data_IF_684228154358
#
_entry.id   IF_684228154358
#
_cell.length_a   1.000
_cell.length_b   1.000
_cell.length_c   1.000
_cell.angle_alpha   90.00
_cell.angle_beta   90.00
_cell.angle_gamma   90.00
#
_symmetry.space_group_name_H-M   'P 1'
#
loop_
_entity.id
_entity.type
_entity.pdbx_description
1 polymer ?
#
# COMPACT_ATOMS: atom_id res chain seq x y z
N UNK A 1 -12.19 0.33 28.21
CA UNK A 1 -11.91 -0.31 26.70
C UNK A 1 -11.23 -0.89 26.31
N UNK A 2 -9.95 -1.68 26.37
CA UNK A 2 -8.38 -1.47 26.01
C UNK A 2 -8.55 -1.81 24.39
N UNK A 3 -8.43 -1.32 23.73
CA UNK A 3 -8.00 -1.92 22.34
C UNK A 3 -6.72 -0.91 21.53
N UNK A 4 -5.87 -2.17 20.95
CA UNK A 4 -4.64 -1.85 20.89
C UNK A 4 -3.32 -1.52 21.45
N UNK A 5 -3.40 -2.19 22.84
CA UNK A 5 -2.85 -1.81 24.30
C UNK A 5 -3.29 0.05 24.47
N UNK A 6 -3.93 0.77 24.03
CA UNK A 6 -4.55 1.43 24.40
C UNK A 6 -6.05 1.66 25.41
N UNK A 7 -6.18 2.08 26.75
CA UNK A 7 -7.26 2.32 27.25
C UNK A 7 -8.23 3.27 26.83
N UNK A 8 -9.23 3.24 25.89
CA UNK A 8 -10.38 4.37 26.17
C UNK A 8 -11.45 4.41 27.00
N UNK A 9 -12.02 5.56 27.47
CA UNK A 9 -13.30 6.09 28.36
C UNK A 9 -14.24 5.51 27.05
N UNK A 10 -15.50 4.81 27.20
CA UNK A 10 -16.05 5.00 26.31
C UNK A 10 -17.75 4.34 26.78
N UNK A 11 -18.77 5.08 26.65
CA UNK A 11 -19.87 4.52 26.46
C UNK A 11 -20.72 4.71 25.47
N UNK A 12 -21.84 3.88 25.51
CA UNK A 12 -22.59 3.16 24.15
C UNK A 12 -23.93 3.13 24.41
N UNK A 13 -25.21 3.66 23.34
CA UNK A 13 -26.32 3.23 23.78
C UNK A 13 -27.24 3.05 22.33
N UNK A 14 -28.65 2.61 22.48
CA UNK A 14 -29.01 2.91 21.12
C UNK A 14 -29.59 3.95 20.97
N UNK A 15 -29.36 4.47 20.26
CA UNK A 15 -30.27 5.95 19.60
C UNK A 15 -31.20 5.78 18.53
N UNK A 16 -32.54 6.51 18.36
CA UNK A 16 -33.01 6.65 17.31
C UNK A 16 -32.58 8.32 17.08
N UNK A 17 -32.32 8.51 15.56
CA UNK A 17 -31.49 9.39 14.98
C UNK A 17 -32.90 10.03 14.15
N UNK A 18 -32.98 10.92 13.47
CA UNK A 18 -33.76 11.89 12.81
C UNK A 18 -33.40 11.12 11.13
N UNK A 19 -32.44 11.07 10.74
CA UNK A 19 -32.04 10.51 9.23
C UNK A 19 -31.70 9.38 8.84
N UNK A 20 -31.80 7.95 10.13
CA UNK A 20 -32.27 6.92 9.73
C UNK A 20 -33.33 6.43 11.02
N UNK A 21 -34.70 6.29 10.08
CA UNK A 21 -35.54 5.34 10.91
C UNK A 21 -35.57 4.29 11.59
N UNK A 22 -33.97 3.68 11.58
CA UNK A 22 -33.79 2.13 12.20
C UNK A 22 -33.15 2.50 13.26
N UNK A 23 -33.30 1.74 14.21
CA UNK A 23 -32.25 2.22 15.60
C UNK A 23 -30.77 1.64 14.98
N UNK A 24 -29.98 2.97 16.00
CA UNK A 24 -28.41 2.91 15.12
C UNK A 24 -28.19 2.92 16.69
N UNK A 25 -26.67 2.21 16.90
CA UNK A 25 -25.99 2.37 18.04
C UNK A 25 -24.84 3.20 18.09
N UNK A 26 -25.20 4.22 19.34
CA UNK A 26 -24.08 5.37 19.32
C UNK A 26 -22.52 4.88 20.14
N UNK A 27 -21.54 5.12 20.18
CA UNK A 27 -20.63 4.75 20.76
C UNK A 27 -19.78 6.11 20.76
N UNK A 28 -19.74 6.93 22.03
CA UNK A 28 -19.16 7.79 22.38
C UNK A 28 -17.70 7.35 22.90
N UNK A 29 -16.47 7.65 22.45
CA UNK A 29 -15.04 7.52 22.65
C UNK A 29 -14.69 9.13 23.46
N UNK A 30 -14.57 8.95 24.97
CA UNK A 30 -13.48 10.56 25.66
C UNK A 30 -12.00 10.65 25.27
N UNK A 31 -11.50 11.40 25.12
CA UNK A 31 -10.21 11.05 25.09
C UNK A 31 -9.75 12.80 25.51
N UNK A 32 -8.98 12.12 26.62
CA UNK A 32 -7.88 13.81 26.99
C UNK A 32 -6.84 13.92 26.59
N UNK A 33 -6.27 14.97 25.43
CA UNK A 33 -4.99 14.57 24.66
C UNK A 33 -3.83 15.38 25.54
N UNK A 34 -4.05 16.43 26.29
CA UNK A 34 -2.91 16.73 27.36
C UNK A 34 -3.93 17.45 28.82
N UNK A 35 -3.23 16.90 29.75
CA UNK A 35 -4.00 17.68 31.33
C UNK A 35 -4.76 18.76 31.36
N UNK A 36 -3.75 19.87 30.41
CA UNK A 36 -4.60 21.06 30.44
C UNK A 36 -5.28 21.31 29.27
N UNK A 37 -5.69 21.04 28.40
CA UNK A 37 -6.75 20.67 27.36
C UNK A 37 -7.83 20.12 27.96
N UNK A 38 -8.95 20.69 27.01
CA UNK A 38 -10.37 20.28 27.23
C UNK A 38 -10.89 18.82 26.68
N UNK A 39 -11.58 18.61 26.72
CA UNK A 39 -12.00 16.43 26.89
C UNK A 39 -12.48 16.92 25.53
N UNK A 40 -11.75 15.71 24.31
CA UNK A 40 -12.52 15.56 23.05
C UNK A 40 -13.46 14.63 23.18
N UNK A 41 -14.62 14.57 22.08
CA UNK A 41 -15.57 13.40 22.42
C UNK A 41 -15.70 12.89 20.85
N UNK A 42 -15.57 11.95 20.52
CA UNK A 42 -15.44 11.18 19.06
C UNK A 42 -16.72 10.41 19.10
N UNK A 43 -18.11 10.58 18.30
CA UNK A 43 -18.69 9.88 17.86
C UNK A 43 -18.81 8.45 17.02
N UNK A 44 -19.31 7.45 17.19
CA UNK A 44 -19.16 6.48 16.31
C UNK A 44 -20.73 5.84 15.83
N UNK A 45 -21.48 6.02 14.71
CA UNK A 45 -22.46 5.19 14.46
C UNK A 45 -22.24 4.00 14.01
N UNK A 46 -23.40 2.59 14.99
CA UNK A 46 -23.06 1.51 13.78
C UNK A 46 -24.45 1.05 13.50
N UNK A 47 -24.65 0.66 12.47
CA UNK A 47 -25.96 -0.48 12.50
C UNK A 47 -26.42 -1.77 13.25
N UNK A 48 -25.25 -2.51 13.25
CA UNK A 48 -24.85 -3.56 13.98
C UNK A 48 -25.38 -3.39 15.56
N UNK A 49 -26.01 -3.70 16.09
CA UNK A 49 -26.53 -3.48 17.43
C UNK A 49 -25.96 -4.28 18.33
N UNK A 50 -25.25 -5.53 18.01
CA UNK A 50 -24.71 -6.77 18.90
C UNK A 50 -23.32 -6.92 18.85
N UNK A 51 -22.67 -5.87 18.01
CA UNK A 51 -20.93 -6.00 17.45
C UNK A 51 -20.42 -5.42 18.63
N UNK A 52 -19.25 -5.86 19.42
CA UNK A 52 -18.76 -5.71 20.55
C UNK A 52 -18.09 -4.30 20.35
N UNK A 53 -18.42 -3.53 21.07
CA UNK A 53 -17.50 -1.73 21.03
C UNK A 53 -15.94 -2.18 20.82
N UNK A 54 -15.72 -2.84 20.94
CA UNK A 54 -13.62 -3.22 20.79
C UNK A 54 -13.85 -3.32 19.38
N UNK A 55 -14.57 -4.05 18.63
CA UNK A 55 -14.59 -4.41 17.42
C UNK A 55 -15.05 -3.26 16.03
N UNK A 56 -16.30 -2.49 17.03
CA UNK A 56 -16.64 -1.03 16.53
C UNK A 56 -15.55 0.33 16.47
N UNK A 57 -14.44 0.00 17.48
CA UNK A 57 -13.92 0.96 17.32
C UNK A 57 -12.53 0.64 16.50
N UNK A 58 -11.94 -1.03 16.80
CA UNK A 58 -11.39 -1.62 15.68
C UNK A 58 -11.53 -1.02 14.22
N UNK A 59 -12.51 -1.42 13.48
CA UNK A 59 -12.96 -1.52 12.36
C UNK A 59 -12.65 -0.23 12.04
N UNK A 60 -13.47 1.05 13.01
CA UNK A 60 -13.18 2.22 12.75
C UNK A 60 -11.73 3.15 12.59
N UNK A 61 -10.41 2.27 13.52
CA UNK A 61 -9.12 2.40 13.04
C UNK A 61 -8.62 2.22 12.42
N UNK A 62 -9.40 0.84 11.09
CA UNK A 62 -9.08 0.57 10.49
C UNK A 62 -9.19 1.28 8.88
N UNK A 63 -10.27 2.12 9.03
CA UNK A 63 -10.65 3.13 7.70
C UNK A 63 -9.57 4.13 7.68
N UNK A 64 -8.40 4.23 8.36
CA UNK A 64 -7.40 4.85 7.85
C UNK A 64 -6.43 4.54 7.06
N UNK A 65 -6.65 2.92 6.89
CA UNK A 65 -5.99 2.32 5.89
C UNK A 65 -6.42 2.64 4.53
N UNK A 66 -7.51 2.97 4.15
CA UNK A 66 -8.03 3.64 2.85
C UNK A 66 -7.14 5.19 2.76
N UNK A 67 -7.37 6.21 3.61
CA UNK A 67 -6.77 7.33 3.32
C UNK A 67 -5.18 7.11 3.22
N UNK A 68 -4.42 5.96 3.61
CA UNK A 68 -2.92 5.23 3.31
C UNK A 68 -2.91 4.92 2.44
N UNK A 69 -3.98 4.31 1.64
CA UNK A 69 -3.66 3.13 0.37
C UNK A 69 -3.64 4.31 -0.89
N UNK A 70 -5.18 5.52 -0.47
CA UNK A 70 -4.90 6.84 -1.30
C UNK A 70 -3.76 7.94 -1.75
N UNK A 71 -3.06 7.69 -0.42
CA UNK A 71 -1.73 8.47 -0.05
C UNK A 71 -0.72 7.39 -0.93
N UNK A 72 -0.88 6.32 -1.09
CA UNK A 72 0.54 5.27 -1.84
C UNK A 72 0.45 5.60 -3.36
N UNK A 73 -1.12 5.48 -3.93
CA UNK A 73 -1.52 5.32 -5.25
C UNK A 73 -1.11 7.25 -5.83
N UNK A 74 -1.26 8.01 -5.21
CA UNK A 74 -0.29 9.12 -5.40
C UNK A 74 0.90 9.66 -5.55
N UNK A 75 1.32 8.50 -4.48
CA UNK A 75 2.98 9.23 -4.49
C UNK A 75 3.47 8.18 -5.95
N UNK A 76 3.36 7.04 -5.46
CA UNK A 76 3.91 5.93 -6.53
C UNK A 76 3.59 5.96 -8.02
N UNK A 77 2.06 5.58 -7.88
CA UNK A 77 1.17 5.42 -8.91
C UNK A 77 1.11 6.45 -10.30
N UNK A 78 1.10 7.45 -9.54
CA UNK A 78 1.18 8.43 -10.72
C UNK A 78 -0.31 9.32 -10.88
N UNK A 79 -1.35 8.88 -10.03
CA UNK A 79 -2.28 9.70 -10.06
C UNK A 79 -2.66 10.93 -9.79
N UNK A 80 -2.14 11.64 -9.20
CA UNK A 80 -2.40 13.19 -9.44
C UNK A 80 -1.12 13.87 -10.71
N UNK A 81 -0.35 13.08 -11.26
CA UNK A 81 0.53 14.02 -12.26
C UNK A 81 0.13 13.08 -13.89
N UNK A 82 -0.78 12.35 -13.88
CA UNK A 82 -1.68 12.14 -15.55
C UNK A 82 -1.93 13.32 -16.23
N UNK A 83 -1.54 13.44 -17.79
CA UNK A 83 -2.19 14.30 -18.55
C UNK A 83 -3.27 13.74 -18.99
N UNK A 84 -4.28 13.03 -19.15
CA UNK A 84 -5.01 12.42 -19.91
C UNK A 84 -6.36 13.56 -20.25
N UNK A 85 -6.51 13.83 -21.37
CA UNK A 85 -7.64 14.72 -21.82
C UNK A 85 -8.77 13.58 -22.27
N UNK A 86 -8.77 12.49 -22.47
CA UNK A 86 -10.08 12.14 -22.86
C UNK A 86 -10.34 11.17 -21.23
N UNK A 87 -11.69 10.88 -21.11
CA UNK A 87 -12.53 11.17 -19.80
C UNK A 87 -12.58 9.24 -19.70
N UNK A 88 -12.37 8.77 -20.65
CA UNK A 88 -12.33 7.16 -20.61
C UNK A 88 -10.87 6.37 -20.27
N UNK A 89 -10.11 7.43 -20.50
CA UNK A 89 -8.54 6.87 -20.50
C UNK A 89 -7.85 7.39 -19.04
N UNK A 90 -8.75 8.58 -18.72
CA UNK A 90 -8.33 8.91 -17.27
C UNK A 90 -9.28 7.76 -16.37
N UNK A 91 -10.33 7.27 -16.62
CA UNK A 91 -11.40 6.17 -15.69
C UNK A 91 -10.32 4.63 -15.89
N UNK A 92 -9.77 4.73 -16.71
CA UNK A 92 -8.30 3.50 -17.22
C UNK A 92 -7.89 3.48 -16.41
N UNK A 93 -7.05 4.96 -16.55
CA UNK A 93 -5.64 5.14 -15.28
C UNK A 93 -6.09 4.68 -13.60
N UNK A 94 -7.00 5.52 -13.44
CA UNK A 94 -7.45 5.50 -11.72
C UNK A 94 -7.55 4.30 -11.85
N UNK A 95 -7.98 3.40 -12.38
CA UNK A 95 -8.56 1.74 -12.30
C UNK A 95 -7.11 1.15 -12.70
N UNK A 96 -6.35 1.40 -13.34
CA UNK A 96 -5.42 0.56 -13.15
C UNK A 96 -4.27 1.08 -12.33
N UNK A 97 -3.86 2.02 -12.18
CA UNK A 97 -2.89 2.96 -10.98
C UNK A 97 -3.45 1.67 -9.40
N UNK A 98 -5.07 1.72 -9.34
CA UNK A 98 -5.26 1.03 -7.61
C UNK A 98 -4.90 -0.68 -8.19
N UNK A 99 -4.93 -1.30 -9.21
CA UNK A 99 -4.84 -2.70 -9.84
C UNK A 99 -3.58 -2.77 -9.76
N UNK A 100 -2.50 -1.98 -9.76
CA UNK A 100 -0.95 -1.90 -9.97
C UNK A 100 -0.44 -1.99 -8.49
N UNK A 101 -1.04 -1.27 -7.22
CA UNK A 101 -0.89 -1.07 -5.94
C UNK A 101 -1.22 -2.35 -4.94
N UNK A 102 -2.25 -2.79 -5.32
CA UNK A 102 -2.85 -4.14 -5.36
C UNK A 102 -1.46 -5.26 -5.53
N UNK A 103 -1.74 -5.76 -7.03
CA UNK A 103 -0.78 -6.15 -7.35
C UNK A 103 0.96 -6.06 -6.17
N UNK A 104 1.38 -4.92 -6.41
CA UNK A 104 2.46 -4.76 -5.55
C UNK A 104 2.40 -4.81 -4.32
N UNK A 105 1.62 -4.43 -3.79
CA UNK A 105 1.04 -5.33 -2.38
C UNK A 105 0.89 -7.00 -2.09
N UNK A 106 0.59 -7.18 -3.14
CA UNK A 106 0.48 -9.14 -3.28
C UNK A 106 1.64 -9.57 -3.32
N UNK A 107 2.49 -8.87 -4.28
CA UNK A 107 3.59 -10.25 -4.56
C UNK A 107 4.86 -9.70 -3.00
N UNK A 108 4.33 -8.81 -2.07
CA UNK A 108 5.15 -8.81 -0.62
C UNK A 108 4.20 -9.66 0.29
N UNK A 109 3.04 -9.67 -0.05
CA UNK A 109 1.74 -10.37 1.49
C UNK A 109 2.08 -12.15 0.92
N UNK A 110 2.28 -12.64 0.22
CA UNK A 110 2.39 -14.23 -0.33
C UNK A 110 3.56 -14.61 0.50
N UNK A 111 4.07 -13.95 1.57
CA UNK A 111 5.84 -14.02 1.93
C UNK A 111 5.51 -14.07 3.44
N UNK A 112 4.40 -13.57 4.04
CA UNK A 112 4.47 -13.17 5.50
C UNK A 112 3.84 -14.17 5.93
N UNK A 113 3.25 -15.53 5.72
CA UNK A 113 1.98 -16.11 6.45
C UNK A 113 2.81 -17.79 6.14
N UNK A 114 3.88 -17.97 5.74
CA UNK A 114 3.93 -19.38 5.82
C UNK A 114 5.69 -19.59 7.12
N UNK A 115 5.15 -20.24 8.10
CA UNK A 115 6.00 -21.14 8.85
C UNK A 115 6.42 -22.37 8.19
N UNK A 116 8.27 -22.07 7.98
CA UNK A 116 9.06 -23.07 8.07
C UNK A 116 8.54 -24.18 7.27
N UNK A 117 8.54 -24.39 6.12
CA UNK A 117 9.12 -25.19 5.28
C UNK A 117 9.72 -25.04 4.08
N UNK A 118 10.96 -25.54 3.97
CA UNK A 118 11.52 -25.05 2.59
C UNK A 118 11.71 -26.54 1.90
N UNK A 119 10.83 -26.41 0.66
CA UNK A 119 10.70 -26.81 -0.23
C UNK A 119 9.84 -26.66 -1.38
N UNK A 120 10.39 -25.97 -2.46
CA UNK A 120 10.04 -25.99 -3.83
C UNK A 120 10.59 -24.87 -4.67
N UNK A 121 10.86 -25.24 -5.39
CA UNK A 121 12.34 -24.41 -6.95
C UNK A 121 11.30 -23.19 -7.11
N UNK A 122 11.72 -22.25 -6.59
CA UNK A 122 11.31 -21.06 -7.95
C UNK A 122 11.91 -20.01 -6.53
N UNK A 123 13.37 -19.40 -6.78
CA UNK A 123 13.88 -18.58 -5.38
C UNK A 123 13.38 -16.87 -5.53
N UNK A 124 12.25 -16.75 -5.42
CA UNK A 124 11.75 -15.49 -4.76
C UNK A 124 11.65 -15.42 -3.55
N UNK A 125 12.72 -15.20 -2.68
CA UNK A 125 12.31 -14.78 -1.41
C UNK A 125 12.83 -13.06 -1.41
N UNK A 126 11.40 -12.89 -1.08
CA UNK A 126 11.71 -11.69 -0.61
C UNK A 126 12.83 -11.26 0.05
N UNK A 127 13.37 -9.93 -0.04
CA UNK A 127 14.45 -9.54 0.08
C UNK A 127 14.53 -8.41 1.31
N UNK A 128 15.23 -9.16 2.63
CA UNK A 128 15.40 -8.77 3.82
C UNK A 128 15.54 -7.18 3.97
N UNK A 129 15.09 -5.83 4.88
CA UNK A 129 14.94 -4.33 5.02
C UNK A 129 16.71 -3.99 4.55
N UNK A 130 17.27 -4.64 5.19
CA UNK A 130 18.58 -4.24 5.06
C UNK A 130 19.46 -4.43 3.63
N UNK A 131 19.36 -5.50 2.93
CA UNK A 131 19.13 -5.57 1.48
C UNK A 131 18.65 -4.65 0.86
N UNK A 132 17.13 -4.38 0.43
CA UNK A 132 16.33 -2.89 -0.05
C UNK A 132 17.32 -2.02 0.30
N UNK A 133 17.99 -1.28 1.40
CA UNK A 133 18.15 -0.29 2.18
C UNK A 133 20.09 -0.43 1.02
N UNK A 134 20.68 -1.32 1.51
CA UNK A 134 22.04 -1.70 0.33
C UNK A 134 21.72 -1.37 -1.26
N UNK A 135 20.86 -1.69 -1.37
CA UNK A 135 20.40 -1.72 -3.09
C UNK A 135 19.86 -0.55 -3.55
N UNK A 136 19.35 0.59 -2.45
CA UNK A 136 18.69 1.72 -2.85
C UNK A 136 19.49 2.94 -2.57
N UNK A 137 20.89 2.37 -1.64
CA UNK A 137 21.73 3.30 -1.32
C UNK A 137 21.42 4.21 -0.19
N UNK A 138 20.45 3.73 0.66
CA UNK A 138 19.89 4.52 1.44
C UNK A 138 20.12 4.34 3.36
N UNK A 139 21.22 5.02 3.65
CA UNK A 139 21.75 4.72 4.60
C UNK A 139 21.22 5.61 5.85
N UNK A 140 20.49 6.61 5.82
CA UNK A 140 19.88 7.74 6.66
C UNK A 140 18.49 6.90 7.10
N UNK A 141 17.63 5.85 6.55
CA UNK A 141 16.64 5.41 7.07
C UNK A 141 16.70 4.26 7.49
N UNK A 142 16.17 3.99 8.75
CA UNK A 142 16.16 2.74 9.56
C UNK A 142 14.77 2.37 9.89
N UNK A 143 14.00 1.42 9.27
CA UNK A 143 12.93 1.20 9.40
C UNK A 143 12.96 -0.06 10.22
N UNK A 144 11.69 -0.36 10.98
CA UNK A 144 11.51 -1.97 11.41
C UNK A 144 11.22 -2.52 10.43
N UNK A 145 10.56 -2.29 9.85
CA UNK A 145 9.90 -3.22 9.03
C UNK A 145 10.41 -2.48 7.45
N UNK A 146 9.49 -3.66 5.85
CA UNK A 146 9.92 -2.66 4.88
C UNK A 146 8.08 -1.99 4.75
N UNK A 147 8.94 -0.81 4.63
CA UNK A 147 7.20 0.48 3.98
C UNK A 147 6.77 -0.10 2.45
N UNK A 148 5.50 0.16 2.44
CA UNK A 148 5.23 0.23 1.12
C UNK A 148 6.28 0.99 -0.16
N UNK A 149 6.36 2.56 0.94
CA UNK A 149 7.52 3.39 -0.07
C UNK A 149 8.20 2.91 -0.53
N UNK A 150 8.96 1.84 0.41
CA UNK A 150 10.72 0.87 0.03
C UNK A 150 10.19 -0.06 -1.09
N UNK A 151 9.07 -0.94 -0.71
CA UNK A 151 8.53 -1.91 -1.33
C UNK A 151 9.10 -1.32 -2.87
N UNK A 152 7.66 -0.40 -3.26
CA UNK A 152 7.89 0.30 -4.66
C UNK A 152 9.08 0.01 -5.12
N UNK A 153 9.54 1.39 -4.19
CA UNK A 153 10.95 2.04 -4.42
C UNK A 153 11.95 1.33 -5.20
N UNK A 154 12.18 -0.49 -4.38
CA UNK A 154 12.88 -1.55 -4.61
C UNK A 154 12.70 -2.27 -6.08
N UNK A 155 11.39 -2.18 -6.17
CA UNK A 155 10.94 -2.71 -7.45
C UNK A 155 10.86 -2.28 -8.38
N UNK A 156 10.89 -0.68 -8.89
CA UNK A 156 11.06 0.57 -9.63
C UNK A 156 12.61 -0.08 -10.21
N UNK A 157 13.46 0.21 -8.70
CA UNK A 157 14.90 0.07 -9.17
C UNK A 157 15.24 -1.38 -9.95
N UNK A 158 14.68 -2.42 -9.36
CA UNK A 158 14.56 -3.85 -10.13
C UNK A 158 13.98 -3.49 -11.46
N UNK A 159 13.10 -2.90 -12.11
CA UNK A 159 12.90 -3.15 -13.15
C UNK A 159 13.74 -1.94 -13.99
N UNK A 160 13.86 -1.02 -13.28
CA UNK A 160 14.93 -0.15 -14.42
C UNK A 160 16.49 -0.73 -15.09
N UNK A 161 17.25 -1.42 -13.56
CA UNK A 161 18.48 -2.25 -13.86
C UNK A 161 17.63 -3.38 -15.05
N UNK A 162 16.44 -3.91 -14.96
CA UNK A 162 16.28 -4.79 -16.28
C UNK A 162 15.85 -3.94 -17.56
N UNK A 163 15.15 -3.06 -17.71
CA UNK A 163 15.19 -2.47 -19.05
C UNK A 163 16.38 -1.62 -19.17
N UNK A 164 16.97 -1.14 -18.64
CA UNK A 164 18.59 -0.45 -18.88
C UNK A 164 19.28 -1.70 -18.88
N UNK A 165 19.59 -3.04 -18.72
CA UNK A 165 20.33 -3.82 -19.10
C UNK A 165 20.30 -3.92 -20.58
N UNK A 166 20.78 -3.04 -21.42
CA UNK A 166 20.99 -3.72 -22.88
C UNK A 166 21.28 -5.31 -22.68
N UNK A 167 21.43 -6.22 -22.94
CA UNK A 167 22.25 -7.64 -23.61
C UNK A 167 23.66 -7.20 -23.78
N UNK A 168 24.12 -7.16 -23.44
CA UNK A 168 25.60 -6.81 -23.49
C UNK A 168 26.13 -8.42 -24.49
N UNK A 169 25.33 -8.89 -25.55
CA UNK A 169 25.78 -9.39 -26.30
C UNK A 169 26.38 -9.31 -27.37
N UNK A 170 27.32 -9.25 -27.46
CA UNK A 170 27.97 -8.76 -28.72
C UNK A 170 27.87 -9.50 -30.13
N UNK A 171 26.99 -10.65 -29.74
CA UNK A 171 26.82 -11.40 -30.81
C UNK A 171 25.75 -10.54 -31.93
N UNK A 172 24.75 -10.14 -31.41
CA UNK A 172 23.40 -9.73 -31.78
C UNK A 172 24.06 -8.44 -32.57
N UNK A 173 24.59 -7.68 -31.98
CA UNK A 173 24.87 -6.36 -32.99
C UNK A 173 25.97 -6.52 -33.78
N UNK A 174 27.09 -7.67 -33.77
CA UNK A 174 27.81 -8.03 -35.11
C UNK A 174 26.99 -8.46 -36.35
N UNK A 175 26.09 -9.23 -36.07
CA UNK A 175 25.25 -9.89 -36.95
C UNK A 175 24.21 -8.83 -38.24
N UNK A 176 24.07 -7.74 -37.59
CA UNK A 176 23.07 -6.75 -38.70
C UNK A 176 24.32 -5.98 -39.45
N UNK A 177 25.55 -5.91 -38.91
CA UNK A 177 26.89 -5.50 -40.41
C UNK A 177 27.14 -6.84 -41.42
N UNK A 178 25.75 -7.21 -41.79
CA UNK A 178 26.36 -8.26 -43.07
C UNK A 178 25.54 -7.53 -44.84
N UNK A 179 26.91 -7.18 -45.42
CA UNK A 179 27.06 -7.22 -46.86
C UNK A 179 26.51 -5.87 -47.65
N UNK A 180 26.79 -4.67 -47.44
CA UNK A 180 27.46 -3.79 -48.83
C UNK A 180 28.12 -5.01 -49.60
N UNK A 181 27.14 -5.33 -50.91
CA UNK A 181 27.69 -6.28 -51.59
C UNK A 181 28.47 -4.86 -52.85
N UNK A 182 29.99 -4.62 -52.73
CA UNK A 182 30.26 -3.82 -53.68
C UNK A 182 30.13 -4.68 -55.20
N UNK A 183 29.04 -4.13 -55.61
CA UNK A 183 29.24 -4.68 -57.47
C UNK A 183 30.70 -4.10 -57.91
N UNK A 184 31.18 -5.12 -58.50
CA UNK A 184 31.94 -5.06 -59.26
C UNK A 184 31.52 -5.20 -61.05
N UNK A 185 31.54 -4.22 -61.38
CA UNK A 185 31.48 -4.01 -62.84
C UNK A 185 31.56 -2.60 -63.25
#
# INVERSE_FOLDING_TARGET
>A
ISVNQTTYSVVDKVVRTKMCPQPVRLVVIRTKPNPSKKYKYFCLFTSDLELPVADAITHYINRWQIETAFRDVKLNFGFDTYQLQNRESLNRHVQLSFVAASLTQLCWVNTMDTPSDKSSEMENEVPDVEAVLQTLRIHWYKPEYLTRGLMVAYLQHCIEQHYLSTSKDPKQNSTKNLKIVEDTT
#
